data_IF_775256393041
#
_entry.id   IF_775256393041
#
_cell.length_a   1.000
_cell.length_b   1.000
_cell.length_c   1.000
_cell.angle_alpha   90.00
_cell.angle_beta   90.00
_cell.angle_gamma   90.00
#
_symmetry.space_group_name_H-M   'P 1'
#
loop_
_entity.id
_entity.type
_entity.pdbx_description
1 polymer ?
#
# COMPACT_ATOMS: atom_id res chain seq x y z
N UNK A 1 -19.45 -5.36 -14.60
CA UNK A 1 -19.75 -4.20 -14.66
C UNK A 1 -18.92 -3.72 -13.65
N UNK A 2 -19.38 -3.59 -12.69
CA UNK A 2 -18.16 -2.97 -10.95
C UNK A 2 -17.28 -3.15 -11.35
N UNK A 3 -16.31 -4.56 -11.56
CA UNK A 3 -15.26 -4.42 -11.53
C UNK A 3 -14.12 -3.59 -12.68
N UNK A 4 -15.31 -3.10 -14.14
CA UNK A 4 -14.71 -2.74 -14.73
C UNK A 4 -14.42 -1.03 -14.19
N UNK A 5 -15.52 -0.87 -13.91
CA UNK A 5 -15.76 0.82 -13.13
C UNK A 5 -14.54 0.82 -12.27
N UNK A 6 -14.42 -0.12 -11.32
CA UNK A 6 -13.48 -0.35 -10.36
C UNK A 6 -11.79 -0.41 -10.81
N UNK A 7 -12.03 -1.05 -12.15
CA UNK A 7 -9.99 -1.24 -12.47
C UNK A 7 -9.83 0.43 -13.46
N UNK A 8 -11.37 1.31 -14.15
CA UNK A 8 -10.93 2.23 -14.71
C UNK A 8 -10.59 3.33 -13.70
N UNK A 9 -11.05 3.12 -12.47
CA UNK A 9 -11.01 4.42 -11.24
C UNK A 9 -9.62 4.20 -11.08
N UNK A 10 -9.35 2.77 -10.47
CA UNK A 10 -7.72 2.48 -10.10
C UNK A 10 -6.74 3.06 -11.66
N UNK A 11 -6.82 3.02 -12.65
CA UNK A 11 -6.19 2.88 -13.51
C UNK A 11 -5.70 4.75 -13.85
N UNK A 12 -7.24 5.33 -13.43
CA UNK A 12 -6.93 6.82 -13.28
C UNK A 12 -6.40 7.58 -12.24
N UNK A 13 -6.28 6.57 -11.03
CA UNK A 13 -5.62 6.92 -9.71
C UNK A 13 -4.11 6.69 -9.81
N UNK A 14 -4.01 5.38 -10.28
CA UNK A 14 -2.26 4.99 -10.64
C UNK A 14 -1.07 5.92 -10.89
N UNK A 15 -1.58 7.07 -11.97
CA UNK A 15 -1.32 8.27 -12.06
C UNK A 15 -0.79 9.39 -11.28
N UNK A 16 -1.46 9.09 -9.66
CA UNK A 16 -1.30 10.15 -8.76
C UNK A 16 0.09 9.22 -7.55
N UNK A 17 0.58 9.92 -6.59
CA UNK A 17 1.30 9.94 -5.70
C UNK A 17 0.56 8.86 -4.71
N UNK A 18 0.98 8.57 -4.07
CA UNK A 18 0.27 7.56 -2.78
C UNK A 18 -0.15 8.96 -1.14
N UNK A 19 0.69 10.11 -1.50
CA UNK A 19 0.57 10.82 -0.40
C UNK A 19 0.40 12.33 -1.51
N UNK A 20 0.05 13.76 -1.27
CA UNK A 20 -0.57 15.10 -1.51
C UNK A 20 -0.91 16.13 -0.36
N UNK A 21 0.03 17.40 -0.94
CA UNK A 21 -0.49 18.27 0.05
C UNK A 21 1.15 18.18 1.03
N UNK A 22 2.21 17.73 0.71
CA UNK A 22 3.18 17.56 1.82
C UNK A 22 3.81 18.60 1.43
N UNK A 23 5.48 18.93 2.32
CA UNK A 23 6.35 19.61 1.97
C UNK A 23 7.40 19.16 0.94
N UNK A 24 8.11 19.84 0.55
CA UNK A 24 9.20 19.01 -0.76
C UNK A 24 10.51 17.44 -0.11
N UNK A 25 10.01 17.43 1.12
CA UNK A 25 10.54 16.12 1.69
C UNK A 25 9.41 15.05 1.94
N UNK A 26 8.04 15.44 1.77
CA UNK A 26 6.61 14.53 1.91
C UNK A 26 6.24 14.66 3.27
N UNK A 27 6.86 15.19 3.88
CA UNK A 27 6.20 15.40 5.39
C UNK A 27 5.22 16.19 5.55
N UNK A 28 4.15 15.66 6.42
CA UNK A 28 2.92 16.26 6.57
C UNK A 28 1.78 16.12 5.53
N UNK A 29 2.13 15.76 4.59
CA UNK A 29 1.20 15.51 3.20
C UNK A 29 0.26 14.57 4.16
N UNK A 30 -1.45 14.39 3.02
CA UNK A 30 -2.18 13.83 3.45
C UNK A 30 -2.03 12.59 1.99
N UNK A 31 -2.48 10.85 2.90
CA UNK A 31 -2.40 9.77 1.89
C UNK A 31 -3.73 9.99 1.16
N UNK A 32 -3.13 9.83 0.36
CA UNK A 32 -4.36 9.58 -1.19
C UNK A 32 -5.12 8.14 -1.07
N UNK A 33 -6.23 8.25 -0.15
CA UNK A 33 -7.29 7.13 0.00
C UNK A 33 -8.16 7.42 -1.12
N UNK A 34 -8.11 7.51 -2.22
CA UNK A 34 -8.62 7.43 -3.61
C UNK A 34 -8.91 5.50 -4.36
N UNK A 35 -8.39 5.27 -3.76
CA UNK A 35 -8.31 3.31 -4.80
C UNK A 35 -9.45 2.73 -3.23
N UNK A 36 -9.04 2.92 -2.22
CA UNK A 36 -9.90 2.62 -1.20
C UNK A 36 -11.33 3.10 -0.92
N UNK A 37 -11.14 4.43 -1.31
CA UNK A 37 -12.80 4.94 -1.26
C UNK A 37 -13.74 4.31 -2.91
N UNK A 38 -13.13 4.41 -3.51
CA UNK A 38 -13.90 4.09 -5.14
C UNK A 38 -14.13 2.21 -4.47
N UNK A 39 -13.10 1.70 -3.86
CA UNK A 39 -13.28 -0.09 -3.95
C UNK A 39 -14.64 0.49 -2.95
N UNK A 40 -14.62 0.81 -2.00
CA UNK A 40 -16.32 1.13 -1.21
C UNK A 40 -17.35 1.51 -1.44
N UNK A 41 -17.28 2.34 -2.15
CA UNK A 41 -18.07 2.65 -2.95
C UNK A 41 -18.49 2.26 -3.96
N UNK A 42 -17.77 1.10 -4.95
CA UNK A 42 -18.45 -0.30 -5.52
C UNK A 42 -19.02 -0.97 -5.35
N UNK A 43 -18.08 -1.72 -3.77
CA UNK A 43 -18.97 -3.00 -2.98
C UNK A 43 -19.87 -2.30 -2.39
N UNK A 44 -20.72 -1.55 -2.24
CA UNK A 44 -21.66 -0.69 -1.57
C UNK A 44 -23.02 -0.24 -2.25
N UNK A 45 -22.54 -0.75 -3.63
CA UNK A 45 -23.46 -0.70 -4.59
C UNK A 45 -23.78 0.59 -5.50
N UNK A 46 -23.14 1.28 -5.41
CA UNK A 46 -22.05 3.10 -5.50
C UNK A 46 -21.82 3.36 -6.66
N UNK A 47 -21.20 2.37 -7.44
CA UNK A 47 -20.40 2.17 -8.60
C UNK A 47 -21.09 3.31 -9.86
N UNK A 48 -22.03 3.93 -9.62
CA UNK A 48 -22.84 4.62 -10.98
C UNK A 48 -22.19 6.03 -10.35
N UNK A 49 -21.46 6.08 -8.81
CA UNK A 49 -21.07 7.61 -8.59
C UNK A 49 -19.45 8.31 -8.87
N UNK A 50 -19.07 6.71 -9.16
CA UNK A 50 -17.53 6.16 -9.24
C UNK A 50 -16.65 7.24 -9.91
N UNK A 51 -17.43 7.49 -11.19
CA UNK A 51 -16.51 8.31 -12.27
C UNK A 51 -16.97 10.03 -11.50
N UNK A 52 -17.67 10.44 -11.12
CA UNK A 52 -18.16 12.17 -10.58
C UNK A 52 -17.31 12.04 -9.42
N UNK A 53 -17.30 10.73 -8.25
CA UNK A 53 -16.38 10.96 -7.42
C UNK A 53 -14.75 11.49 -7.62
N UNK A 54 -14.31 10.26 -8.61
CA UNK A 54 -12.77 10.32 -8.92
C UNK A 54 -12.62 11.82 -9.72
N UNK A 55 -13.24 12.62 -10.82
CA UNK A 55 -13.30 13.56 -11.12
C UNK A 55 -13.03 14.90 -10.13
N UNK A 56 -13.77 14.96 -9.08
CA UNK A 56 -13.66 15.53 -7.73
C UNK A 56 -12.70 15.74 -7.17
N UNK A 57 -11.84 14.79 -6.79
CA UNK A 57 -11.20 13.83 -6.24
C UNK A 57 -9.98 14.35 -6.88
N UNK A 58 -9.43 13.90 -8.33
CA UNK A 58 -8.20 13.79 -8.61
C UNK A 58 -7.24 15.16 -8.69
N UNK A 59 -8.06 16.61 -8.90
CA UNK A 59 -7.31 17.75 -8.71
C UNK A 59 -6.96 18.21 -7.51
N UNK A 60 -6.91 17.33 -6.50
CA UNK A 60 -6.42 17.57 -4.96
C UNK A 60 -4.87 16.76 -4.85
N UNK A 61 -4.98 15.69 -6.03
CA UNK A 61 -3.71 14.62 -5.70
C UNK A 61 -2.13 15.28 -6.58
N UNK A 62 -1.01 14.83 -5.99
CA UNK A 62 -0.24 15.07 -6.83
C UNK A 62 0.42 13.97 -7.99
N UNK A 63 1.07 14.43 -9.00
CA UNK A 63 1.28 13.31 -10.04
C UNK A 63 2.07 12.36 -9.32
N UNK A 64 2.33 10.60 -9.29
CA UNK A 64 3.18 10.25 -8.89
C UNK A 64 4.37 10.40 -9.40
N UNK A 65 5.78 11.02 -8.65
CA UNK A 65 7.38 10.78 -9.14
C UNK A 65 7.74 9.57 -9.84
N UNK A 66 8.55 10.27 -11.12
CA UNK A 66 9.03 8.97 -12.00
C UNK A 66 9.79 8.53 -11.42
N UNK A 67 10.37 7.27 -11.35
CA UNK A 67 11.72 6.27 -11.51
C UNK A 67 12.96 7.15 -11.60
N UNK A 68 13.82 7.37 -10.76
CA UNK A 68 14.86 7.76 -10.75
C UNK A 68 16.31 7.01 -10.99
N UNK A 69 15.99 6.15 -10.15
CA UNK A 69 16.81 4.73 -10.09
C UNK A 69 16.44 3.43 -9.87
N UNK A 70 16.85 2.64 -10.91
CA UNK A 70 16.82 0.84 -10.60
C UNK A 70 17.00 0.20 -9.21
N UNK A 71 15.64 0.01 -8.16
CA UNK A 71 16.15 -0.86 -7.53
C UNK A 71 16.31 -2.61 -7.89
N UNK A 72 16.88 -3.32 -7.28
CA UNK A 72 17.05 -4.74 -7.34
C UNK A 72 16.73 -5.62 -6.11
N UNK A 73 16.64 -6.91 -6.51
CA UNK A 73 16.67 -8.05 -5.32
C UNK A 73 18.28 -7.98 -4.26
N UNK A 74 18.98 -7.47 -5.51
CA UNK A 74 20.20 -6.74 -4.10
C UNK A 74 20.39 -5.40 -3.13
N UNK A 75 20.18 -4.89 -4.50
CA UNK A 75 19.85 -3.33 -3.94
C UNK A 75 18.60 -2.59 -2.89
N UNK A 76 17.88 -3.24 -2.62
CA UNK A 76 16.28 -2.72 -2.35
C UNK A 76 16.44 -2.36 -0.54
N UNK A 77 17.38 -3.07 0.45
CA UNK A 77 17.71 -2.54 1.38
C UNK A 77 18.09 -1.21 1.56
N UNK A 78 18.96 -0.74 0.94
CA UNK A 78 19.39 0.62 0.59
C UNK A 78 18.49 1.86 0.58
N UNK A 79 17.15 1.18 -0.77
CA UNK A 79 16.20 1.97 -0.69
C UNK A 79 14.82 2.15 0.23
N UNK A 80 14.95 1.20 1.36
CA UNK A 80 13.89 0.72 2.27
C UNK A 80 13.71 2.34 2.98
N UNK A 81 12.62 2.80 3.21
CA UNK A 81 12.27 3.68 3.89
C UNK A 81 12.57 5.34 3.78
N UNK A 82 13.48 5.29 2.18
CA UNK A 82 13.91 6.41 1.34
C UNK A 82 12.59 7.24 0.51
N UNK A 83 11.53 7.88 1.05
CA UNK A 83 10.66 8.36 1.01
C UNK A 83 10.62 9.32 -0.63
N UNK A 84 11.90 9.78 -1.23
CA UNK A 84 12.00 10.23 -2.03
C UNK A 84 12.49 8.96 -3.33
N UNK A 85 12.34 7.64 -3.05
CA UNK A 85 12.43 6.55 -4.09
C UNK A 85 11.06 5.73 -4.55
N UNK A 86 9.79 6.50 -4.17
CA UNK A 86 8.44 5.95 -4.03
C UNK A 86 8.24 5.68 -5.69
N UNK A 87 8.43 6.81 -6.57
CA UNK A 87 8.53 6.22 -7.96
C UNK A 87 9.24 4.67 -8.53
N UNK A 88 10.87 4.43 -7.73
CA UNK A 88 11.42 3.42 -8.17
C UNK A 88 10.87 2.28 -7.36
N UNK A 89 10.20 2.45 -6.17
CA UNK A 89 9.80 1.26 -5.18
C UNK A 89 7.81 0.86 -6.15
N UNK A 90 7.88 1.80 -6.80
CA UNK A 90 6.20 1.58 -7.45
C UNK A 90 7.05 1.17 -8.93
N UNK A 91 7.82 1.33 -9.75
CA UNK A 91 8.53 0.91 -10.72
C UNK A 91 8.89 -0.90 -10.47
N UNK A 92 9.49 -0.87 -9.28
CA UNK A 92 10.15 -2.28 -8.92
C UNK A 92 9.08 -2.95 -8.49
N UNK A 93 8.01 -2.95 -7.73
CA UNK A 93 6.88 -3.68 -7.69
C UNK A 93 5.73 -4.24 -8.84
N UNK A 94 5.27 -2.57 -9.56
CA UNK A 94 5.39 -3.32 -10.66
C UNK A 94 5.60 -4.27 -11.52
N UNK A 95 6.89 -4.00 -11.55
CA UNK A 95 8.18 -5.79 -12.80
C UNK A 95 7.96 -6.44 -11.97
N UNK A 96 7.68 -6.19 -10.52
CA UNK A 96 7.47 -8.03 -9.75
C UNK A 96 5.96 -8.89 -9.87
N UNK A 97 4.99 -7.36 -10.07
CA UNK A 97 3.49 -8.21 -10.52
C UNK A 97 3.44 -8.76 -11.62
N UNK A 98 4.72 -8.80 -12.63
CA UNK A 98 4.34 -9.07 -14.15
C UNK A 98 5.49 -10.36 -14.39
N UNK A 99 6.49 -10.47 -13.50
CA UNK A 99 7.24 -12.12 -13.43
C UNK A 99 6.52 -12.53 -12.46
N UNK A 100 5.88 -12.19 -11.29
CA UNK A 100 5.28 -13.40 -10.46
C UNK A 100 4.28 -13.09 -10.26
N UNK A 101 3.45 -14.16 -9.35
CA UNK A 101 1.78 -14.48 -8.81
C UNK A 101 1.79 -13.18 -7.68
N UNK A 102 1.38 -12.66 -7.78
CA UNK A 102 0.75 -11.85 -6.71
C UNK A 102 1.06 -12.08 -5.49
N UNK A 103 0.59 -13.33 -5.24
CA UNK A 103 0.05 -14.14 -3.93
C UNK A 103 1.73 -14.72 -3.39
N UNK A 104 2.67 -15.11 -4.33
CA UNK A 104 4.41 -14.76 -4.01
C UNK A 104 5.24 -13.84 -3.66
N UNK A 105 4.48 -12.38 -4.58
CA UNK A 105 5.22 -10.93 -4.03
C UNK A 105 4.95 -10.97 -3.15
N UNK A 106 3.71 -10.93 -2.05
CA UNK A 106 2.75 -10.53 -1.25
C UNK A 106 3.70 -11.38 -0.18
N UNK A 107 3.55 -12.45 -0.44
CA UNK A 107 4.26 -13.44 0.72
C UNK A 107 5.75 -12.81 1.05
N UNK A 108 6.62 -12.98 -0.30
CA UNK A 108 8.01 -12.70 0.34
C UNK A 108 8.25 -11.26 0.46
N UNK A 109 6.98 -10.12 0.30
CA UNK A 109 7.71 -8.54 1.36
C UNK A 109 6.64 -8.03 2.22
N UNK A 110 5.40 -9.44 2.63
CA UNK A 110 5.07 -8.27 3.57
C UNK A 110 5.42 -9.13 4.74
N UNK A 111 6.35 -9.89 5.01
CA UNK A 111 7.12 -9.81 6.61
C UNK A 111 8.88 -8.90 6.43
N UNK A 112 9.15 -8.93 5.41
CA UNK A 112 10.07 -7.69 5.77
C UNK A 112 9.55 -6.14 5.50
N UNK A 113 8.90 -5.74 5.17
CA UNK A 113 7.99 -4.80 5.76
C UNK A 113 7.26 -4.30 6.86
N UNK A 114 6.73 -5.52 7.16
CA UNK A 114 5.65 -5.56 8.57
C UNK A 114 6.74 -4.61 9.63
N UNK A 115 8.23 -5.10 10.42
CA UNK A 115 8.60 -4.38 11.27
C UNK A 115 8.45 -2.45 11.18
N UNK A 116 8.05 -2.11 10.13
CA UNK A 116 8.10 -0.83 9.43
C UNK A 116 6.51 -0.37 9.36
N UNK A 117 5.59 -1.19 9.74
CA UNK A 117 4.29 -0.92 9.80
C UNK A 117 3.43 0.27 10.58
N UNK A 118 4.14 0.90 11.49
CA UNK A 118 3.61 2.07 11.66
C UNK A 118 3.85 3.53 10.95
N UNK A 119 5.23 3.31 10.02
CA UNK A 119 5.21 4.22 9.67
C UNK A 119 4.57 4.49 8.36
N UNK A 120 4.40 5.90 8.26
CA UNK A 120 3.09 6.30 7.16
C UNK A 120 1.89 6.60 7.53
N UNK A 121 1.57 6.24 9.17
CA UNK A 121 0.84 6.57 10.00
C UNK A 121 -0.42 5.21 9.70
N UNK A 122 0.64 3.74 9.33
CA UNK A 122 0.36 2.55 8.70
C UNK A 122 -0.42 2.46 7.54
N UNK A 123 -0.90 3.75 6.64
CA UNK A 123 -1.30 3.43 5.41
C UNK A 123 -1.06 3.00 4.42
N UNK A 124 0.64 2.76 4.48
CA UNK A 124 0.79 1.62 3.68
C UNK A 124 0.55 0.05 3.56
N UNK A 125 0.49 -0.46 4.95
CA UNK A 125 -0.38 -1.65 5.16
C UNK A 125 -2.06 -1.09 4.65
N UNK A 126 -2.43 -0.67 5.54
CA UNK A 126 -3.92 -0.69 4.89
C UNK A 126 -4.14 0.09 3.47
N UNK A 127 -3.50 0.14 2.63
CA UNK A 127 -3.54 0.14 0.99
C UNK A 127 -3.29 -1.18 1.00
N UNK A 128 -1.85 -1.81 1.46
CA UNK A 128 -2.03 -3.41 0.54
C UNK A 128 -3.48 -4.12 1.03
N UNK A 129 -3.75 -4.20 2.63
CA UNK A 129 -5.37 -4.54 3.05
C UNK A 129 -5.94 -4.87 1.89
N UNK A 130 -6.15 -3.83 1.67
CA UNK A 130 -7.56 -3.08 0.39
C UNK A 130 -7.42 -4.10 -0.44
N UNK A 131 -5.63 -3.86 -1.21
CA UNK A 131 -5.81 -4.48 -2.60
C UNK A 131 -5.64 -5.53 -2.56
N UNK A 132 -5.25 -6.47 -1.58
CA UNK A 132 -5.33 -7.89 -0.96
C UNK A 132 -6.87 -8.36 -1.24
N UNK A 133 -7.85 -7.22 -0.59
CA UNK A 133 -9.28 -7.69 -0.28
C UNK A 133 -9.75 -7.83 -1.39
N UNK A 134 -9.25 -6.72 -2.54
CA UNK A 134 -9.80 -6.71 -4.03
C UNK A 134 -9.70 -7.78 -4.52
N UNK A 135 -8.21 -8.69 -4.80
CA UNK A 135 -7.99 -9.60 -5.37
C UNK A 135 -8.62 -11.11 -4.65
N UNK A 136 -8.88 -10.85 -3.63
CA UNK A 136 -9.42 -12.11 -3.38
C UNK A 136 -10.66 -12.00 -3.24
N UNK A 137 -11.65 -10.76 -3.78
CA UNK A 137 -12.96 -11.00 -3.93
C UNK A 137 -13.30 -11.68 -5.66
N UNK A 138 -12.46 -11.74 -6.31
CA UNK A 138 -12.75 -12.05 -7.47
C UNK A 138 -12.13 -11.17 -8.82
N UNK A 139 -11.52 -10.00 -8.71
CA UNK A 139 -11.03 -8.70 -9.34
C UNK A 139 -9.35 -8.94 -9.41
N UNK A 140 -8.56 -9.99 -9.76
CA UNK A 140 -7.70 -10.63 -10.48
C UNK A 140 -7.00 -9.69 -11.00
N UNK A 141 -7.40 -8.66 -12.08
CA UNK A 141 -7.07 -8.14 -13.09
C UNK A 141 -5.96 -7.43 -13.14
N UNK A 142 -5.23 -6.82 -13.79
CA UNK A 142 -4.00 -6.06 -14.29
C UNK A 142 -4.40 -4.44 -13.31
N UNK A 143 -5.33 -4.15 -12.78
CA UNK A 143 -5.77 -3.22 -12.13
C UNK A 143 -5.18 -3.31 -10.77
N UNK A 144 -5.98 -4.00 -10.43
CA UNK A 144 -6.55 -4.65 -8.42
C UNK A 144 -4.77 -5.03 -8.40
N UNK A 145 -3.76 -5.57 -9.33
CA UNK A 145 -2.59 -6.01 -9.13
C UNK A 145 -1.29 -5.11 -9.30
N UNK A 146 -1.49 -3.97 -9.91
CA UNK A 146 -1.00 -2.75 -9.62
C UNK A 146 -1.37 -2.22 -8.42
N UNK A 147 -2.40 -1.67 -8.44
CA UNK A 147 -2.48 -0.77 -7.27
C UNK A 147 -2.20 -1.75 -5.64
N UNK A 148 -2.13 -3.60 -5.66
CA UNK A 148 -1.00 -4.24 -4.69
C UNK A 148 0.57 -3.53 -5.11
N UNK A 149 0.47 -3.45 -5.93
CA UNK A 149 2.25 -2.93 -6.04
C UNK A 149 2.02 -1.64 -5.68
N UNK A 150 1.42 -0.52 -5.75
CA UNK A 150 1.69 0.87 -5.34
C UNK A 150 1.23 0.43 -4.15
N UNK A 151 0.71 -0.19 -2.98
CA UNK A 151 0.44 -0.36 -1.78
C UNK A 151 2.18 -0.82 -0.88
N UNK A 152 2.56 -2.07 -1.62
CA UNK A 152 3.16 -2.09 -1.14
C UNK A 152 4.92 -1.16 -1.59
N UNK A 153 4.61 -0.24 -2.54
CA UNK A 153 5.39 0.77 -2.96
C UNK A 153 5.56 1.95 -1.73
N UNK A 154 4.79 2.18 -1.56
CA UNK A 154 4.12 3.31 -0.58
C UNK A 154 4.64 2.49 1.37
N UNK A 155 4.66 1.61 1.38
CA UNK A 155 4.84 1.08 2.44
C UNK A 155 6.29 0.44 2.55
N UNK A 156 7.00 0.36 1.36
CA UNK A 156 8.11 0.29 1.38
C UNK A 156 9.21 1.34 1.48
N UNK A 157 8.19 2.50 0.25
CA UNK A 157 9.19 4.07 0.85
C UNK A 157 9.33 4.87 1.41
N UNK A 158 8.22 4.34 2.85
CA UNK A 158 7.92 4.94 4.10
C UNK A 158 8.59 4.21 5.44
N UNK A 159 8.39 3.03 5.19
CA UNK A 159 9.48 1.98 6.06
C UNK A 159 10.14 2.77 6.64
N UNK A 160 9.83 2.69 8.36
CA UNK A 160 10.68 2.60 9.48
C UNK A 160 10.64 1.66 10.07
N UNK A 161 11.51 1.08 10.98
CA UNK A 161 11.15 0.07 12.01
C UNK A 161 11.47 1.12 13.48
N UNK A 162 10.70 0.22 13.91
CA UNK A 162 10.23 0.57 15.55
C UNK A 162 11.72 0.19 16.07
N UNK A 163 12.46 1.43 16.94
CA UNK A 163 13.41 0.78 18.04
C UNK A 163 13.34 -0.30 18.57
N UNK A 164 13.82 -0.96 19.02
CA UNK A 164 13.23 -2.15 20.08
C UNK A 164 13.07 -3.24 20.01
N UNK A 165 12.24 -3.26 18.28
CA UNK A 165 11.22 -4.55 17.98
C UNK A 165 12.32 -5.39 18.19
N UNK A 166 12.48 -6.91 18.78
CA UNK A 166 12.90 -8.09 18.93
C UNK A 166 12.24 -9.04 17.86
N UNK A 167 13.37 -9.97 17.36
CA UNK A 167 12.28 -11.07 16.83
C UNK A 167 11.36 -12.18 17.82
N UNK A 168 10.27 -11.90 17.93
CA UNK A 168 9.48 -12.72 18.64
C UNK A 168 10.37 -14.22 19.73
N UNK A 169 10.31 -14.48 20.49
CA UNK A 169 11.26 -15.90 20.80
C UNK A 169 10.34 -16.58 21.97
N UNK A 170 10.02 -17.68 22.30
CA UNK A 170 9.40 -18.37 23.32
C UNK A 170 8.50 -19.58 22.44
N UNK A 171 7.41 -20.49 22.63
CA UNK A 171 7.01 -21.06 22.66
C UNK A 171 5.63 -21.08 22.24
N UNK A 172 4.93 -19.85 22.47
CA UNK A 172 3.34 -19.89 22.63
C UNK A 172 3.29 -19.94 20.86
N UNK A 173 2.01 -20.19 21.33
CA UNK A 173 1.34 -19.48 19.66
C UNK A 173 0.89 -18.75 19.78
N UNK A 174 0.42 -17.93 18.60
CA UNK A 174 0.27 -16.43 18.08
C UNK A 174 -1.04 -15.86 19.43
N UNK A 175 -2.20 -16.99 19.71
CA UNK A 175 -2.99 -16.66 20.40
C UNK A 175 -2.98 -16.46 21.92
N UNK A 176 -2.43 -17.43 22.01
CA UNK A 176 -1.28 -17.85 23.45
C UNK A 176 -0.62 -16.70 23.84
N UNK A 177 0.08 -16.14 23.10
CA UNK A 177 1.21 -15.23 23.11
C UNK A 177 0.70 -13.66 23.26
N UNK A 178 -0.94 -13.35 22.60
CA UNK A 178 -1.50 -12.55 22.77
C UNK A 178 -2.19 -12.13 24.15
N UNK A 179 -2.71 -13.30 24.72
CA UNK A 179 -3.25 -13.41 25.66
C UNK A 179 -2.85 -12.94 26.98
N UNK A 180 -1.53 -13.90 26.79
CA UNK A 180 -0.70 -13.42 28.43
C UNK A 180 -0.18 -11.74 27.96
N UNK A 181 -0.75 -10.97 26.90
CA UNK A 181 -0.09 -9.35 26.73
C UNK A 181 -0.77 -8.77 28.21
N UNK A 182 0.13 -8.54 29.34
CA UNK A 182 -0.31 -7.74 30.53
C UNK A 182 -1.79 -6.43 29.72
N UNK A 183 -2.84 -6.32 30.22
CA UNK A 183 -3.68 -5.15 30.07
C UNK A 183 -3.66 -3.84 30.70
N UNK A 184 -3.40 -2.62 30.30
CA UNK A 184 -3.56 -1.61 31.40
C UNK A 184 -4.99 -1.29 31.94
N UNK A 185 -5.12 -1.42 32.91
CA UNK A 185 -6.20 -1.02 33.78
C UNK A 185 -6.55 -0.02 33.44
N UNK A 186 -8.04 -0.08 32.86
CA UNK A 186 -8.79 1.21 32.26
C UNK A 186 -8.63 2.28 33.53
N UNK A 187 -8.11 3.37 33.23
CA UNK A 187 -8.08 4.99 34.09
C UNK A 187 -9.70 5.04 34.41
#
# INVERSE_FOLDING_TARGET
MSNQILDEAYERLHVTGPEFGGDEEGDNGLSNHGPMAVEVLVRRGHEVDVPRWVDAYMPRLEELPEASDRITGRTWRDALGDGRRVGDWTAYFSNQMTEHQWRDVLATWWPRLLPGISAGATHGVIRVGHAVRTLLTGNEGPAAQTELAHGLAFWAARWRSVPGVTAPAGTLDAADALDAVPHLTVQ
#
